data_IF_375893955509
#
_entry.id   IF_375893955509
#
_cell.length_a   1.000
_cell.length_b   1.000
_cell.length_c   1.000
_cell.angle_alpha   90.00
_cell.angle_beta   90.00
_cell.angle_gamma   90.00
#
_symmetry.space_group_name_H-M   'P 1'
#
loop_
_entity.id
_entity.type
_entity.pdbx_description
1 polymer ?
#
# COMPACT_ATOMS: atom_id res chain seq x y z
N UNK A 1 14.13 37.61 -12.36
CA UNK A 1 15.00 36.04 -12.34
C UNK A 1 13.23 35.37 -13.19
N UNK A 2 13.54 34.20 -13.82
CA UNK A 2 12.89 34.49 -15.00
C UNK A 2 11.63 33.52 -15.42
N UNK A 3 10.30 33.76 -15.48
CA UNK A 3 9.59 32.61 -15.98
C UNK A 3 9.95 31.56 -17.26
N UNK A 4 10.78 31.22 -17.38
CA UNK A 4 11.08 30.54 -17.90
C UNK A 4 11.99 28.89 -17.55
N UNK A 5 12.62 29.52 -16.01
CA UNK A 5 12.47 28.41 -14.99
C UNK A 5 11.34 27.82 -14.63
N UNK A 6 10.02 28.54 -14.46
CA UNK A 6 9.26 28.02 -13.85
C UNK A 6 8.33 27.33 -14.66
N UNK A 7 8.51 27.40 -15.94
CA UNK A 7 8.11 26.57 -17.11
C UNK A 7 8.46 25.10 -17.64
N UNK A 8 9.92 25.29 -17.23
CA UNK A 8 10.86 23.96 -16.87
C UNK A 8 10.58 22.90 -16.07
N UNK A 9 10.03 23.43 -15.17
CA UNK A 9 10.32 22.98 -13.65
C UNK A 9 9.09 22.41 -13.38
N UNK A 10 7.68 23.04 -13.93
CA UNK A 10 6.92 22.38 -14.27
C UNK A 10 6.21 20.80 -15.16
N UNK A 11 7.02 21.40 -16.17
CA UNK A 11 7.18 20.30 -17.35
C UNK A 11 7.85 18.71 -16.66
N UNK A 12 8.97 18.93 -16.29
CA UNK A 12 9.73 17.98 -15.70
C UNK A 12 8.88 17.15 -14.71
N UNK A 13 7.92 17.48 -13.88
CA UNK A 13 7.47 17.49 -12.56
C UNK A 13 6.05 16.36 -13.19
N UNK A 14 5.84 17.27 -14.12
CA UNK A 14 4.65 16.13 -15.07
C UNK A 14 4.42 15.39 -15.69
N UNK A 15 5.95 15.17 -16.41
CA UNK A 15 6.49 13.51 -17.04
C UNK A 15 6.74 12.69 -15.94
N UNK A 16 7.24 13.13 -14.94
CA UNK A 16 7.67 11.99 -13.96
C UNK A 16 6.22 11.64 -12.82
N UNK A 17 5.30 12.27 -13.15
CA UNK A 17 4.07 11.93 -12.69
C UNK A 17 3.67 10.70 -13.71
N UNK A 18 3.72 10.97 -14.95
CA UNK A 18 2.88 10.08 -16.32
C UNK A 18 3.65 8.93 -16.27
N UNK A 19 5.00 8.81 -15.48
CA UNK A 19 5.59 7.40 -15.88
C UNK A 19 4.92 6.53 -14.55
N UNK A 20 5.47 7.32 -13.50
CA UNK A 20 4.93 6.87 -12.11
C UNK A 20 2.95 6.05 -12.01
N UNK A 21 2.49 7.17 -12.80
CA UNK A 21 1.49 6.27 -13.23
C UNK A 21 1.31 5.19 -14.28
N UNK A 22 1.94 5.27 -15.08
CA UNK A 22 2.07 4.21 -16.14
C UNK A 22 2.79 2.78 -15.37
N UNK A 23 3.82 3.26 -14.26
CA UNK A 23 4.15 2.29 -13.75
C UNK A 23 3.27 1.04 -12.45
N UNK A 24 2.79 2.55 -11.94
CA UNK A 24 1.61 1.90 -11.33
C UNK A 24 0.53 1.06 -11.20
N UNK A 25 0.15 1.65 -12.98
CA UNK A 25 -1.28 1.05 -13.38
C UNK A 25 -0.29 -0.45 -14.03
N UNK A 26 1.18 -0.67 -14.60
CA UNK A 26 1.08 -1.72 -14.82
C UNK A 26 1.53 -2.85 -13.85
N UNK A 27 1.84 -2.40 -12.85
CA UNK A 27 2.19 -3.24 -11.48
C UNK A 27 0.61 -3.58 -11.24
N UNK A 28 0.01 -3.08 -11.04
CA UNK A 28 -1.72 -3.15 -10.30
C UNK A 28 -2.27 -4.31 -11.75
N UNK A 29 -2.08 -3.99 -13.04
CA UNK A 29 -2.61 -5.29 -14.20
C UNK A 29 -2.43 -6.47 -13.46
N UNK A 30 -1.25 -6.71 -12.86
CA UNK A 30 -0.37 -8.00 -12.82
C UNK A 30 -1.75 -8.58 -11.35
N UNK A 31 -2.40 -8.30 -11.11
CA UNK A 31 -3.17 -8.19 -9.69
C UNK A 31 -4.83 -8.32 -10.12
N UNK A 32 -4.97 -9.75 -10.10
CA UNK A 32 -6.29 -9.96 -10.60
C UNK A 32 -7.79 -9.14 -10.02
N UNK A 33 -7.49 -10.11 -8.28
CA UNK A 33 -8.41 -8.99 -7.88
C UNK A 33 -7.91 -8.35 -6.72
N UNK A 34 -8.38 -7.40 -6.92
CA UNK A 34 -8.18 -5.47 -5.68
C UNK A 34 -9.11 -5.57 -4.31
N UNK A 35 -9.13 -5.98 -2.97
CA UNK A 35 -9.78 -5.71 -2.43
C UNK A 35 -9.62 -4.67 -1.34
N UNK A 36 -10.01 -3.50 -1.29
CA UNK A 36 -9.65 -2.52 -0.08
C UNK A 36 -10.78 -3.16 1.09
N UNK A 37 -10.13 -2.91 2.24
CA UNK A 37 -10.59 -3.20 3.49
C UNK A 37 -10.91 -1.45 4.66
N UNK A 38 -12.11 -1.48 4.51
CA UNK A 38 -12.36 0.04 5.51
C UNK A 38 -12.80 -0.15 6.19
N UNK A 39 -12.96 1.07 7.52
CA UNK A 39 -13.90 0.80 8.68
C UNK A 39 -14.27 2.15 9.04
N UNK A 40 -15.20 2.83 9.37
CA UNK A 40 -16.25 3.88 10.26
C UNK A 40 -15.42 4.39 11.38
N UNK A 41 -14.17 3.49 11.79
CA UNK A 41 -13.94 4.12 13.53
C UNK A 41 -12.77 3.47 13.41
N UNK A 42 -11.93 3.83 14.15
CA UNK A 42 -10.90 3.05 14.61
C UNK A 42 -11.23 1.83 15.72
N UNK A 43 -10.47 0.77 16.31
CA UNK A 43 -10.73 -0.12 16.99
C UNK A 43 -11.54 -1.56 16.56
N UNK A 44 -12.19 -0.75 15.79
CA UNK A 44 -13.52 -2.35 14.81
C UNK A 44 -13.03 -3.58 15.10
N UNK A 45 -11.60 -3.86 14.64
CA UNK A 45 -11.11 -5.11 14.04
C UNK A 45 -10.93 -5.10 12.78
N UNK A 46 -10.80 -4.31 12.19
CA UNK A 46 -10.19 -4.28 10.62
C UNK A 46 -8.83 -4.89 10.39
N UNK A 47 -7.98 -4.55 10.75
CA UNK A 47 -6.63 -5.52 10.17
C UNK A 47 -6.69 -6.29 11.01
N UNK A 48 -7.31 -6.70 12.30
CA UNK A 48 -7.92 -8.57 12.05
C UNK A 48 -8.46 -9.39 11.04
N UNK A 49 -10.08 -8.58 10.45
CA UNK A 49 -10.31 -9.42 9.83
C UNK A 49 -9.59 -9.50 8.42
N UNK A 50 -8.93 -7.90 7.74
CA UNK A 50 -7.88 -8.10 6.89
C UNK A 50 -6.32 -9.06 6.98
N UNK A 51 -6.21 -9.51 7.76
CA UNK A 51 -5.25 -10.66 8.14
C UNK A 51 -5.69 -11.55 8.37
N UNK A 52 -6.77 -12.24 9.19
CA UNK A 52 -7.81 -13.31 8.96
C UNK A 52 -8.14 -13.96 7.68
N UNK A 53 -8.88 -12.82 6.65
CA UNK A 53 -9.11 -13.27 5.27
C UNK A 53 -7.35 -13.57 4.33
N UNK A 54 -6.23 -13.14 4.60
CA UNK A 54 -5.30 -13.12 3.94
C UNK A 54 -4.85 -14.55 3.83
N UNK A 55 -4.59 -15.08 5.33
CA UNK A 55 -4.50 -16.25 5.84
C UNK A 55 -5.63 -17.41 5.63
N UNK A 56 -6.82 -17.36 5.39
CA UNK A 56 -7.66 -18.27 5.09
C UNK A 56 -7.67 -18.35 3.41
N UNK A 57 -7.06 -17.04 2.75
CA UNK A 57 -7.14 -17.13 1.21
C UNK A 57 -5.96 -18.14 0.22
N UNK A 58 -4.26 -17.81 1.59
CA UNK A 58 -3.27 -18.28 1.46
C UNK A 58 -3.17 -19.79 1.76
N UNK A 59 -3.91 -20.23 1.91
CA UNK A 59 -4.46 -21.96 2.54
C UNK A 59 -5.09 -22.24 1.18
N UNK A 60 -5.80 -21.63 0.53
CA UNK A 60 -6.36 -21.64 -0.97
C UNK A 60 -5.65 -21.61 -2.08
N UNK A 61 -4.75 -20.60 -2.26
CA UNK A 61 -4.34 -20.32 -3.49
C UNK A 61 -2.75 -20.71 -2.92
N UNK A 62 -1.82 -20.61 -4.22
CA UNK A 62 -0.30 -20.85 -4.37
C UNK A 62 0.65 -20.06 -3.55
N UNK A 63 1.44 -20.44 -2.68
CA UNK A 63 2.63 -19.60 -2.42
C UNK A 63 2.66 -18.15 -2.73
N UNK A 64 2.63 -17.04 -2.34
CA UNK A 64 2.83 -15.93 -3.24
C UNK A 64 2.10 -15.33 -3.89
N UNK A 65 1.02 -15.79 -3.84
CA UNK A 65 -0.83 -15.22 -4.60
C UNK A 65 -0.92 -14.60 -3.90
N UNK A 66 -1.36 -14.44 -2.69
CA UNK A 66 -1.72 -13.29 -1.87
C UNK A 66 -1.33 -12.66 -1.09
N UNK A 67 -1.29 -11.15 -1.35
CA UNK A 67 -1.48 -9.59 -0.68
C UNK A 67 -2.13 -8.87 -0.20
N UNK A 68 -1.01 -8.85 1.19
CA UNK A 68 -1.43 -7.48 2.45
C UNK A 68 -1.16 -6.32 1.74
N UNK A 69 -1.65 -5.27 1.98
CA UNK A 69 -1.15 -3.93 1.46
C UNK A 69 -1.57 -3.39 2.94
N UNK A 70 -0.75 -2.86 3.62
CA UNK A 70 -1.02 -2.32 5.20
C UNK A 70 -1.00 -0.49 4.81
N UNK A 71 -1.83 0.32 4.33
CA UNK A 71 -1.85 1.69 4.48
C UNK A 71 -1.83 2.31 5.51
N UNK A 72 -1.77 1.85 6.52
CA UNK A 72 -2.31 2.61 7.99
C UNK A 72 -0.73 3.01 8.60
N UNK A 73 -0.11 4.47 8.01
CA UNK A 73 0.70 4.78 8.38
C UNK A 73 0.80 5.36 9.65
N UNK A 74 -0.35 5.79 10.48
CA UNK A 74 0.17 6.00 12.11
C UNK A 74 -0.13 4.92 12.66
N UNK A 75 -0.64 3.90 12.43
CA UNK A 75 -0.99 2.24 13.51
C UNK A 75 -0.72 1.29 12.32
N UNK A 76 0.70 1.08 12.12
CA UNK A 76 0.43 -0.71 11.28
C UNK A 76 -0.11 -1.25 11.90
N UNK A 77 0.03 -2.29 11.94
CA UNK A 77 -0.51 -3.13 12.52
C UNK A 77 -0.48 -5.08 11.53
N UNK A 78 -0.39 -5.19 10.52
CA UNK A 78 -0.23 -6.08 9.84
C UNK A 78 0.87 -7.11 10.27
N UNK A 79 2.70 -6.21 9.78
CA UNK A 79 3.47 -7.23 10.45
C UNK A 79 3.47 -7.73 11.43
N UNK A 80 2.97 -7.38 12.39
CA UNK A 80 2.82 -7.55 14.11
C UNK A 80 2.78 -8.83 14.23
N UNK A 81 1.12 -8.90 13.84
CA UNK A 81 -0.16 -9.52 13.42
C UNK A 81 0.66 -10.65 12.75
N UNK A 82 1.58 -10.49 11.77
CA UNK A 82 2.02 -11.87 11.11
C UNK A 82 3.24 -12.14 11.66
N UNK A 83 3.64 -11.76 12.51
CA UNK A 83 5.27 -12.00 13.32
C UNK A 83 6.46 -12.01 12.81
N UNK A 84 5.85 -11.00 11.48
CA UNK A 84 7.28 -9.83 10.75
C UNK A 84 7.66 -8.83 11.39
N UNK A 85 7.61 -8.39 12.73
CA UNK A 85 8.34 -6.98 13.58
C UNK A 85 9.55 -7.16 13.04
N UNK A 86 9.98 -6.22 13.03
CA UNK A 86 11.61 -5.82 12.21
C UNK A 86 12.19 -6.42 10.52
N UNK A 87 11.60 -7.31 10.07
CA UNK A 87 11.54 -7.52 8.69
C UNK A 87 11.51 -5.80 8.06
N UNK A 88 12.01 -6.07 6.44
CA UNK A 88 12.42 -4.38 5.85
C UNK A 88 12.46 -5.14 4.60
N UNK A 89 11.74 -4.17 3.80
CA UNK A 89 11.62 -4.42 2.24
C UNK A 89 13.06 -4.50 1.21
N UNK A 90 13.34 -5.73 0.36
CA UNK A 90 14.18 -5.19 -0.25
C UNK A 90 14.02 -4.95 -1.42
N UNK A 91 15.41 -3.99 -1.41
CA UNK A 91 15.44 -2.66 -2.33
C UNK A 91 16.45 -3.08 -3.40
N UNK A 92 15.76 -3.26 -4.45
CA UNK A 92 16.82 -3.48 -6.24
C UNK A 92 16.45 -2.17 -6.77
N UNK A 93 17.23 -1.78 -8.33
CA UNK A 93 17.30 -1.58 -9.05
C UNK A 93 15.84 -1.03 -9.81
N UNK A 94 14.68 -2.56 -9.80
CA UNK A 94 13.78 -2.50 -10.25
C UNK A 94 12.65 -2.33 -9.11
N UNK A 95 12.69 -1.66 -8.39
CA UNK A 95 11.47 -1.58 -6.99
C UNK A 95 12.05 -2.09 -5.81
N UNK A 96 11.29 -1.85 -4.98
CA UNK A 96 10.96 -2.68 -3.72
C UNK A 96 10.10 -4.19 -3.85
N UNK A 97 10.28 -4.72 -3.33
CA UNK A 97 9.78 -6.10 -3.26
C UNK A 97 8.86 -6.73 -1.97
N UNK A 98 8.13 -7.34 -2.05
CA UNK A 98 7.17 -7.15 -0.70
C UNK A 98 7.92 -8.46 0.42
N UNK A 99 7.56 -8.01 1.82
CA UNK A 99 8.49 -8.81 2.27
C UNK A 99 7.38 -10.26 2.45
N UNK A 100 7.90 -11.51 2.81
CA UNK A 100 7.31 -13.02 2.05
C UNK A 100 6.65 -13.36 3.95
N UNK A 101 5.73 -13.07 4.09
CA UNK A 101 5.42 -13.57 5.77
C UNK A 101 4.40 -14.97 5.22
N UNK A 102 4.23 -15.56 6.40
CA UNK A 102 3.63 -16.80 6.87
C UNK A 102 2.54 -17.21 5.44
N UNK A 103 2.42 -18.75 5.32
CA UNK A 103 1.94 -19.44 3.56
C UNK A 103 2.10 -18.79 2.42
N UNK A 104 3.56 -17.61 2.32
CA UNK A 104 3.77 -16.82 1.29
C UNK A 104 3.31 -15.79 0.96
N UNK A 105 2.36 -15.26 1.99
CA UNK A 105 1.57 -14.25 1.95
C UNK A 105 2.76 -12.99 1.92
N UNK A 106 2.26 -12.31 0.49
CA UNK A 106 3.38 -11.13 0.53
C UNK A 106 2.83 -10.16 1.32
N UNK A 107 3.47 -9.02 2.09
CA UNK A 107 3.74 -8.38 3.22
C UNK A 107 4.38 -6.74 2.57
N UNK A 108 3.67 -5.97 2.25
CA UNK A 108 4.13 -4.32 2.13
C UNK A 108 3.65 -3.75 3.12
N UNK A 109 4.04 -2.59 4.08
CA UNK A 109 3.50 -2.07 4.93
C UNK A 109 4.75 -0.97 5.37
N UNK A 110 4.39 -0.04 5.73
CA UNK A 110 5.00 1.57 6.11
C UNK A 110 6.06 1.29 7.28
N UNK A 111 5.46 0.44 8.24
CA UNK A 111 6.40 -0.40 8.81
C UNK A 111 7.53 -0.62 8.83
N UNK A 112 7.90 -1.46 7.60
CA UNK A 112 9.13 -1.94 7.09
C UNK A 112 9.95 -0.75 6.27
N UNK A 113 9.59 0.52 6.64
CA UNK A 113 10.32 1.70 5.46
C UNK A 113 10.66 2.75 7.29
N UNK A 114 9.90 2.26 8.40
CA UNK A 114 10.23 3.05 9.26
C UNK A 114 12.07 2.98 9.88
N UNK A 115 12.93 3.49 9.99
CA UNK A 115 13.91 3.15 11.02
C UNK A 115 13.55 2.60 12.53
N UNK A 116 12.83 3.49 12.66
CA UNK A 116 12.12 3.47 14.21
C UNK A 116 10.54 3.35 14.26
N UNK A 117 9.89 2.99 15.16
CA UNK A 117 8.45 3.37 15.31
C UNK A 117 7.83 3.87 15.83
N UNK A 118 8.90 5.01 16.81
CA UNK A 118 8.25 6.05 17.71
C UNK A 118 8.45 7.49 17.45
N UNK A 119 9.06 7.66 15.78
CA UNK A 119 9.44 8.74 15.12
C UNK A 119 8.25 9.01 14.33
N UNK A 120 7.28 9.83 14.68
CA UNK A 120 6.11 10.61 14.13
C UNK A 120 6.35 11.13 12.83
N UNK A 121 6.44 10.42 11.83
CA UNK A 121 6.05 10.65 10.28
C UNK A 121 5.14 11.56 9.73
N UNK A 122 5.48 13.23 10.31
CA UNK A 122 4.30 14.22 10.04
C UNK A 122 4.57 14.54 8.87
N UNK A 123 3.70 14.00 8.00
CA UNK A 123 3.22 14.53 5.86
C UNK A 123 2.45 14.97 6.17
N UNK A 124 2.51 16.60 5.48
CA UNK A 124 1.58 17.47 5.05
C UNK A 124 1.26 16.99 4.23
N UNK A 125 -0.52 16.90 3.98
CA UNK A 125 -1.41 16.90 3.28
C UNK A 125 -0.33 16.33 1.42
N UNK A 126 -0.09 17.47 0.65
CA UNK A 126 0.42 17.06 -0.97
C UNK A 126 1.53 16.00 -0.73
N UNK A 127 2.36 16.16 0.24
CA UNK A 127 3.67 15.45 0.48
C UNK A 127 3.05 14.12 0.72
N UNK A 128 2.10 13.68 1.62
CA UNK A 128 1.82 12.32 1.96
C UNK A 128 0.99 11.56 1.01
N UNK A 129 0.37 12.28 0.13
CA UNK A 129 -0.15 11.61 -1.22
C UNK A 129 0.52 11.15 -2.33
N UNK A 130 1.77 12.61 -2.68
CA UNK A 130 2.86 11.92 -3.48
C UNK A 130 4.01 10.75 -2.45
N UNK A 131 3.82 10.40 -1.52
CA UNK A 131 4.61 9.36 -0.93
C UNK A 131 3.96 8.07 -1.14
N UNK A 132 2.62 8.05 -1.05
CA UNK A 132 1.82 7.10 -1.21
C UNK A 132 1.83 6.38 -2.64
N UNK A 133 1.85 7.60 -3.21
CA UNK A 133 1.91 7.27 -4.88
C UNK A 133 3.06 6.46 -5.54
N UNK A 134 4.46 7.33 -4.60
CA UNK A 134 5.36 6.56 -4.94
C UNK A 134 6.03 5.33 -4.25
N UNK A 135 5.38 4.65 -3.37
CA UNK A 135 5.21 4.01 -2.37
C UNK A 135 4.66 2.97 -3.40
N UNK A 136 3.45 3.22 -3.98
CA UNK A 136 2.80 2.29 -4.60
C UNK A 136 3.23 1.30 -5.51
N UNK A 137 4.01 2.94 -6.90
CA UNK A 137 4.37 2.69 -7.38
C UNK A 137 5.58 2.17 -7.85
N UNK A 138 6.45 1.57 -6.51
CA UNK A 138 7.88 1.24 -6.49
C UNK A 138 7.44 0.01 -6.02
N UNK A 139 6.58 -0.46 -5.50
CA UNK A 139 6.35 -2.36 -5.00
C UNK A 139 6.21 -2.65 -6.24
N UNK A 140 6.95 -4.06 -6.68
CA UNK A 140 6.94 -4.98 -7.30
C UNK A 140 6.26 -6.28 -6.45
N UNK A 141 4.73 -6.19 -6.93
CA UNK A 141 4.05 -7.48 -6.42
C UNK A 141 4.53 -9.30 -7.02
N UNK A 142 4.52 -8.10 -8.76
CA UNK A 142 4.62 -9.82 -9.44
C UNK A 142 3.22 -10.51 -9.68
N UNK A 143 2.71 -11.38 -10.15
CA UNK A 143 1.49 -12.30 -10.26
C UNK A 143 1.18 -12.32 -8.69
N UNK A 144 -0.28 -11.73 -8.71
CA UNK A 144 -1.07 -11.78 -7.63
C UNK A 144 -2.74 -11.99 -7.70
N UNK A 145 -3.43 -13.48 -7.36
CA UNK A 145 -4.80 -14.03 -7.41
C UNK A 145 -5.49 -12.67 -6.59
N UNK A 146 -5.14 -12.24 -5.25
CA UNK A 146 -5.94 -11.33 -4.70
C UNK A 146 -4.50 -10.50 -3.76
N UNK A 147 -5.18 -9.30 -3.54
CA UNK A 147 -4.32 -8.16 -2.61
C UNK A 147 -5.61 -7.95 -2.23
N UNK A 148 -5.39 -7.72 -0.65
CA UNK A 148 -5.76 -6.88 0.78
C UNK A 148 -5.11 -5.60 0.73
N UNK A 149 -6.30 -5.13 0.61
CA UNK A 149 -5.55 -3.29 0.88
C UNK A 149 -6.02 -2.88 2.42
N UNK A 150 -5.49 -2.83 3.21
CA UNK A 150 -5.20 -2.51 4.63
C UNK A 150 -5.49 -0.81 5.12
N UNK A 151 -6.78 -0.09 4.67
CA UNK A 151 -7.01 1.60 4.60
C UNK A 151 -6.94 1.95 6.00
N UNK A 152 -6.25 2.94 6.10
CA UNK A 152 -6.57 4.01 7.48
C UNK A 152 -7.80 4.01 7.68
N UNK A 153 -7.80 4.45 9.58
CA UNK A 153 -9.70 4.06 10.23
C UNK A 153 -10.14 5.26 9.48
N UNK A 154 -11.62 5.35 9.44
CA UNK A 154 -12.32 6.60 9.28
C UNK A 154 -12.45 6.45 7.36
N UNK A 155 -13.11 7.55 7.13
CA UNK A 155 -13.25 8.00 5.82
C UNK A 155 -12.68 9.40 5.30
N UNK A 156 -11.43 9.39 6.15
CA UNK A 156 -10.85 11.06 6.03
C UNK A 156 -10.54 10.53 4.29
N UNK A 157 -9.12 12.09 4.18
CA UNK A 157 -8.76 11.93 2.64
C UNK A 157 -7.36 10.99 2.81
N UNK A 158 -6.93 10.30 3.44
CA UNK A 158 -6.01 9.03 3.82
C UNK A 158 -6.35 7.98 3.21
N UNK A 159 -7.66 7.57 3.50
CA UNK A 159 -8.16 6.30 3.19
C UNK A 159 -8.57 6.61 1.25
N UNK A 160 -9.50 7.63 1.15
CA UNK A 160 -9.70 7.94 -0.09
C UNK A 160 -8.65 7.94 -1.24
N UNK A 161 -7.52 8.65 -0.71
CA UNK A 161 -6.56 9.30 -1.27
C UNK A 161 -5.54 7.35 -1.76
N UNK A 162 -5.99 6.75 -1.20
CA UNK A 162 -4.97 5.15 -1.44
C UNK A 162 -6.31 4.99 -2.37
N UNK A 163 -7.51 4.81 -1.64
CA UNK A 163 -8.30 4.29 -2.85
C UNK A 163 -8.34 5.10 -4.08
N UNK A 164 -7.87 5.71 -4.33
CA UNK A 164 -8.23 6.65 -5.71
C UNK A 164 -6.54 6.12 -6.46
N UNK A 165 -6.02 5.97 -5.63
CA UNK A 165 -4.34 5.94 -6.18
C UNK A 165 -4.44 4.22 -6.97
N UNK A 166 -5.40 3.61 -6.30
CA UNK A 166 -5.55 1.83 -6.53
C UNK A 166 -6.77 1.96 -7.48
N UNK A 167 -6.32 1.60 -8.74
CA UNK A 167 -6.93 1.11 -10.55
C UNK A 167 -7.84 -0.26 -10.62
N UNK A 168 -8.75 -0.03 -11.00
CA UNK A 168 -9.58 -0.82 -10.98
C UNK A 168 -10.00 -2.11 -10.16
N UNK A 169 -10.23 -1.17 -9.17
CA UNK A 169 -10.71 -1.76 -7.61
C UNK A 169 -11.90 -2.90 -7.98
N UNK A 170 -12.28 -3.72 -7.18
CA UNK A 170 -12.88 -5.16 -7.73
C UNK A 170 -14.61 -5.09 -6.41
N UNK A 171 -13.90 -4.80 -5.36
CA UNK A 171 -14.36 -5.02 -4.06
C UNK A 171 -14.28 -3.66 -2.97
N UNK A 172 -15.19 -3.38 -1.80
CA UNK A 172 -14.97 -3.14 -0.76
C UNK A 172 -15.54 -4.15 0.37
N UNK A 173 -14.55 -4.15 1.54
CA UNK A 173 -15.08 -4.73 2.71
C UNK A 173 -14.89 -3.28 3.52
N UNK A 174 -16.14 -3.75 4.52
CA UNK A 174 -16.80 -2.79 5.32
C UNK A 174 -16.82 -3.69 7.10
N UNK A 175 -15.70 -2.97 7.47
CA UNK A 175 -15.72 -3.38 9.09
C UNK A 175 -16.28 -2.80 10.13
N UNK A 176 -17.01 -3.17 10.96
CA UNK A 176 -18.27 -2.38 11.59
C UNK A 176 -18.60 -2.92 12.78
N UNK A 177 -18.73 -2.39 14.28
CA UNK A 177 -19.20 -2.75 15.19
C UNK A 177 -20.45 -2.50 16.06
#
# INVERSE_FOLDING_TARGET
MSKASQVQHTGVRREELEEQEKKLMERMSKIKHKVAVISGKGGVGKTVVTVNLAVAFAKKYDPGKVGILDADIHGPCVPRMLGMKGDILRVSPLGAFPATGPLGIKVVSIDFLLPDQETPVIWRGPLKTSAIRQFLSDITWGELDLLLIDLPPGTGDEALSVMQLIPEMDGVIIVTM
#
